data_IF_394053599784
#
_entry.id   IF_394053599784
#
_cell.length_a   1.000
_cell.length_b   1.000
_cell.length_c   1.000
_cell.angle_alpha   90.00
_cell.angle_beta   90.00
_cell.angle_gamma   90.00
#
_symmetry.space_group_name_H-M   'P 1'
#
loop_
_entity.id
_entity.type
_entity.pdbx_description
1 polymer ?
#
# COMPACT_ATOMS: atom_id res chain seq x y z
N UNK A 1 19.98 25.17 -46.01
CA UNK A 1 19.25 24.48 -44.90
C UNK A 1 18.70 23.58 -43.84
N UNK A 2 18.51 23.98 -42.90
CA UNK A 2 18.91 23.84 -41.43
C UNK A 2 18.34 22.16 -40.94
N UNK A 3 18.85 21.12 -41.16
CA UNK A 3 18.76 19.49 -40.49
C UNK A 3 17.99 19.87 -39.24
N UNK A 4 16.52 20.02 -39.22
CA UNK A 4 15.66 19.88 -38.35
C UNK A 4 16.11 18.16 -37.37
N UNK A 5 16.91 18.34 -36.34
CA UNK A 5 17.30 17.24 -35.71
C UNK A 5 16.32 17.10 -34.67
N UNK A 6 15.37 16.15 -34.54
CA UNK A 6 13.88 15.86 -34.12
C UNK A 6 15.29 15.15 -32.54
N UNK A 7 14.95 15.71 -31.69
CA UNK A 7 15.61 15.08 -30.17
C UNK A 7 14.86 13.95 -30.33
N UNK A 8 14.91 13.33 -30.21
CA UNK A 8 14.62 11.86 -29.52
C UNK A 8 13.66 12.20 -28.08
N UNK A 9 12.39 12.06 -27.73
CA UNK A 9 11.50 11.69 -26.86
C UNK A 9 11.69 10.59 -25.98
N UNK A 10 12.87 10.69 -24.92
CA UNK A 10 13.26 9.66 -23.97
C UNK A 10 11.72 8.37 -23.87
N UNK A 11 12.34 6.80 -24.58
CA UNK A 11 11.15 6.47 -24.13
C UNK A 11 11.64 6.17 -22.52
N UNK A 12 10.99 6.62 -22.09
CA UNK A 12 10.86 5.93 -20.32
C UNK A 12 10.65 4.54 -20.81
N UNK A 13 11.23 3.56 -20.05
CA UNK A 13 11.31 2.33 -19.99
C UNK A 13 10.34 1.86 -19.08
N UNK A 14 9.00 2.01 -19.67
CA UNK A 14 7.62 1.78 -18.74
C UNK A 14 7.44 0.01 -18.56
N UNK A 15 8.30 -0.51 -19.41
CA UNK A 15 8.27 -2.43 -19.07
C UNK A 15 8.03 -2.78 -18.25
N UNK A 16 8.86 -2.37 -17.15
CA UNK A 16 9.30 -2.88 -15.61
C UNK A 16 7.83 -2.58 -14.34
N UNK A 17 6.94 -1.59 -14.76
CA UNK A 17 5.57 -1.56 -13.83
C UNK A 17 4.60 -1.96 -14.76
N UNK A 18 5.18 -2.95 -16.10
CA UNK A 18 3.96 -2.97 -16.62
C UNK A 18 3.72 -4.46 -16.13
N UNK A 19 2.21 -4.88 -15.89
CA UNK A 19 1.61 -6.34 -15.55
C UNK A 19 0.39 -6.34 -14.38
N UNK A 20 0.55 -7.06 -13.46
CA UNK A 20 -0.11 -7.48 -12.61
C UNK A 20 0.58 -7.46 -11.28
N UNK A 21 0.22 -6.65 -10.22
CA UNK A 21 0.53 -6.83 -9.02
C UNK A 21 -0.04 -6.97 -7.69
N UNK A 22 0.20 -8.27 -6.86
CA UNK A 22 -1.25 -8.49 -5.88
C UNK A 22 -0.07 -8.03 -4.28
N UNK A 23 -1.21 -7.47 -3.68
CA UNK A 23 -1.11 -7.10 -2.45
C UNK A 23 -0.66 -8.04 -1.78
N UNK A 24 0.92 -7.95 -0.87
CA UNK A 24 1.21 -9.45 0.21
C UNK A 24 1.67 -8.97 1.26
N UNK A 25 2.23 -7.60 1.19
CA UNK A 25 2.14 -7.11 2.69
C UNK A 25 1.43 -5.49 3.03
N UNK A 26 0.88 -5.59 3.77
CA UNK A 26 0.29 -4.24 4.50
C UNK A 26 0.82 -4.15 5.89
N UNK A 27 2.00 -2.86 6.07
CA UNK A 27 2.91 -2.92 7.26
C UNK A 27 2.39 -1.55 7.93
N UNK A 28 2.93 -1.21 9.05
CA UNK A 28 2.40 -0.04 10.35
C UNK A 28 3.95 0.16 10.46
N UNK A 29 4.99 -0.08 10.71
CA UNK A 29 5.69 0.08 11.48
C UNK A 29 5.29 -0.40 12.75
N UNK A 30 4.97 -1.31 13.30
CA UNK A 30 4.60 -1.81 14.22
C UNK A 30 4.32 -3.35 14.47
N UNK A 31 4.80 -4.08 15.19
CA UNK A 31 4.49 -5.80 15.35
C UNK A 31 3.38 -5.91 16.36
N UNK A 32 2.32 -6.73 15.76
CA UNK A 32 0.68 -6.99 16.64
C UNK A 32 0.62 -8.38 16.54
N UNK A 33 0.38 -8.88 16.83
CA UNK A 33 -0.17 -10.56 17.15
C UNK A 33 -1.47 -10.32 17.59
N UNK A 34 -2.49 -10.19 16.32
CA UNK A 34 -3.71 -9.55 16.06
C UNK A 34 -4.73 -11.19 16.40
N UNK A 35 -4.73 -12.61 15.86
CA UNK A 35 -4.59 -13.77 15.70
C UNK A 35 -4.84 -14.34 17.24
N UNK A 36 -4.01 -13.51 17.71
CA UNK A 36 -3.66 -14.46 19.52
C UNK A 36 -3.04 -15.70 19.32
N UNK A 37 -1.83 -15.96 18.45
CA UNK A 37 -1.36 -17.54 18.31
C UNK A 37 0.42 -17.05 18.92
N UNK A 38 0.31 -15.69 19.73
CA UNK A 38 1.41 -15.67 19.87
C UNK A 38 3.02 -15.16 19.56
N UNK A 39 2.95 -14.82 18.36
CA UNK A 39 3.87 -14.32 17.26
C UNK A 39 3.02 -13.22 17.05
N UNK A 40 3.96 -11.78 16.82
CA UNK A 40 4.21 -11.08 16.17
C UNK A 40 4.68 -10.28 15.39
N UNK A 41 3.49 -9.89 14.30
CA UNK A 41 4.07 -9.70 12.89
C UNK A 41 3.98 -8.08 11.86
N UNK A 42 4.81 -7.68 11.59
CA UNK A 42 5.08 -6.10 11.13
C UNK A 42 3.64 -6.38 9.95
N UNK A 43 3.75 -7.61 9.24
CA UNK A 43 2.86 -7.72 8.14
C UNK A 43 1.28 -8.31 8.23
N UNK A 44 0.40 -6.92 8.61
CA UNK A 44 -0.69 -7.19 9.44
C UNK A 44 -1.76 -8.10 8.31
N UNK A 45 -1.44 -8.48 7.22
CA UNK A 45 -1.94 -9.42 6.55
C UNK A 45 -1.47 -10.89 6.94
N UNK A 46 -0.56 -11.23 7.79
CA UNK A 46 -0.31 -12.65 8.65
C UNK A 46 -1.23 -12.99 9.43
N UNK A 47 -1.71 -11.46 10.33
CA UNK A 47 -2.43 -11.62 11.54
C UNK A 47 -4.08 -11.24 11.41
N UNK A 48 -4.42 -10.90 9.84
CA UNK A 48 -5.55 -10.70 10.19
C UNK A 48 -6.37 -11.79 9.29
N UNK A 49 -7.63 -12.46 10.00
CA UNK A 49 -8.38 -13.48 8.98
C UNK A 49 -9.09 -12.77 7.90
N UNK A 50 -9.14 -11.54 7.49
CA UNK A 50 -9.70 -10.93 6.26
C UNK A 50 -8.83 -11.48 4.71
N UNK A 51 -9.77 -11.70 3.90
CA UNK A 51 -9.64 -11.96 2.71
C UNK A 51 -8.90 -10.48 1.88
N UNK A 52 -7.49 -10.91 1.68
CA UNK A 52 -6.66 -10.03 0.33
C UNK A 52 -6.65 -10.60 -0.61
N UNK A 53 -7.64 -9.60 -1.75
CA UNK A 53 -7.35 -9.89 -3.27
C UNK A 53 -6.93 -8.41 -4.28
N UNK A 54 -6.62 -7.60 -3.46
CA UNK A 54 -6.26 -6.41 -3.97
C UNK A 54 -4.69 -6.71 -4.93
N UNK A 55 -5.35 -6.10 -6.38
CA UNK A 55 -4.79 -6.14 -7.16
C UNK A 55 -4.36 -5.20 -8.24
N UNK A 56 -3.26 -4.45 -8.71
CA UNK A 56 -2.89 -3.15 -9.33
C UNK A 56 -2.47 -3.79 -10.69
N UNK A 57 -3.10 -3.26 -11.53
CA UNK A 57 -2.55 -3.46 -12.85
C UNK A 57 -2.06 -2.24 -13.87
N UNK A 58 -1.32 -2.30 -14.37
CA UNK A 58 -0.46 -1.16 -14.97
C UNK A 58 -0.38 -1.81 -16.40
N UNK A 59 -0.99 -0.84 -17.49
CA UNK A 59 -1.39 -1.40 -18.51
C UNK A 59 -0.22 -0.56 -19.54
N UNK A 60 0.02 -0.91 -20.94
CA UNK A 60 0.91 -0.07 -21.98
C UNK A 60 0.07 1.31 -22.19
N UNK A 61 -0.91 1.89 -22.04
CA UNK A 61 -1.78 2.96 -21.97
C UNK A 61 -1.40 4.03 -21.33
N UNK A 62 -0.26 3.90 -20.20
CA UNK A 62 0.00 5.03 -19.02
C UNK A 62 -1.38 4.91 -17.88
N UNK A 63 -2.02 3.95 -17.78
CA UNK A 63 -2.89 3.76 -16.71
C UNK A 63 -2.32 2.27 -15.44
N UNK A 64 -2.95 3.16 -14.28
CA UNK A 64 -2.90 1.89 -13.65
C UNK A 64 -4.28 1.52 -13.11
N UNK A 65 -5.14 0.27 -12.78
CA UNK A 65 -6.18 -0.20 -12.06
C UNK A 65 -6.02 -0.57 -10.71
N UNK A 66 -6.90 -0.05 -9.68
CA UNK A 66 -6.94 -1.33 -8.77
C UNK A 66 -8.10 -2.46 -9.31
N UNK A 67 -8.21 -2.94 -8.35
CA UNK A 67 -9.34 -4.34 -8.55
C UNK A 67 -9.52 -4.63 -6.40
N UNK A 68 -10.36 -4.75 -6.30
CA UNK A 68 -10.59 -5.17 -4.84
C UNK A 68 -9.71 -5.03 -3.75
N UNK A 69 -9.99 -3.44 -3.41
CA UNK A 69 -9.01 -2.87 -3.13
C UNK A 69 -9.16 -3.02 -1.60
N UNK A 70 -8.11 -2.76 -0.87
CA UNK A 70 -7.71 -3.54 0.21
C UNK A 70 -8.53 -2.60 1.59
N UNK A 71 -9.20 -2.57 2.11
CA UNK A 71 -10.25 -1.83 3.12
C UNK A 71 -11.28 -2.30 4.31
N UNK A 72 -10.17 -2.70 4.74
CA UNK A 72 -10.73 -3.50 6.13
C UNK A 72 -10.76 -2.11 7.63
N UNK A 73 -11.70 -2.21 7.92
CA UNK A 73 -11.73 -1.19 9.27
C UNK A 73 -10.73 -1.56 10.05
N UNK A 74 -9.33 -1.32 10.40
CA UNK A 74 -8.42 -1.95 11.41
C UNK A 74 -8.14 -0.16 12.62
N UNK A 75 -8.94 -0.80 13.35
CA UNK A 75 -8.67 0.59 14.30
C UNK A 75 -7.62 0.17 15.72
N UNK A 76 -6.89 0.58 15.57
CA UNK A 76 -5.68 0.46 16.53
C UNK A 76 -5.82 1.06 18.14
N UNK A 77 -5.40 0.45 18.83
CA UNK A 77 -5.75 1.86 20.27
C UNK A 77 -4.76 1.32 21.04
N UNK A 78 -4.16 2.55 22.14
CA UNK A 78 -2.86 1.89 23.27
C UNK A 78 -4.01 2.08 24.07
N UNK A 79 -3.88 0.77 25.26
CA UNK A 79 -4.47 0.22 26.03
C UNK A 79 -3.98 1.09 27.91
N UNK A 80 -4.73 1.54 28.77
CA UNK A 80 -4.30 2.48 29.72
C UNK A 80 -3.97 1.46 30.76
N UNK A 81 -4.09 0.57 30.96
CA UNK A 81 -3.19 -0.30 31.80
C UNK A 81 -1.90 -0.69 31.42
N UNK A 82 -1.45 -0.49 30.43
CA UNK A 82 -0.14 -0.74 29.84
C UNK A 82 0.46 -0.26 28.85
N UNK A 83 0.52 0.96 28.51
CA UNK A 83 0.93 1.73 27.44
C UNK A 83 1.88 1.32 26.20
N UNK A 84 2.51 0.36 26.69
CA UNK A 84 3.17 -0.50 25.61
C UNK A 84 2.60 -1.71 25.17
N UNK A 85 0.99 -1.96 25.41
CA UNK A 85 0.65 -2.72 24.57
C UNK A 85 -0.62 -2.31 23.94
N UNK A 86 -0.73 -2.70 22.62
CA UNK A 86 -1.36 -1.87 21.39
C UNK A 86 -3.15 -3.32 21.70
N UNK A 87 -3.76 -2.72 21.61
CA UNK A 87 -5.75 -3.43 21.06
C UNK A 87 -5.79 -3.14 20.05
N UNK A 88 -6.56 -3.99 18.93
CA UNK A 88 -6.75 -3.75 17.63
C UNK A 88 -8.61 -4.65 17.42
N UNK A 89 -8.85 -3.85 16.63
CA UNK A 89 -10.67 -3.84 16.47
C UNK A 89 -10.53 -4.03 14.38
N UNK A 90 -10.80 -5.22 14.02
CA UNK A 90 -11.18 -5.27 12.69
C UNK A 90 -12.07 -5.92 12.41
N UNK A 91 -12.73 -4.75 11.49
CA UNK A 91 -13.89 -5.54 10.87
C UNK A 91 -13.78 -5.56 9.15
N UNK A 92 -13.72 -7.25 9.11
CA UNK A 92 -13.51 -7.27 7.45
C UNK A 92 -14.88 -6.83 6.63
N UNK A 93 -14.15 -5.75 5.99
CA UNK A 93 -15.24 -5.64 4.88
C UNK A 93 -15.42 -5.63 3.44
N UNK A 94 -16.10 -6.44 2.36
CA UNK A 94 -16.16 -6.83 1.27
C UNK A 94 -15.05 -6.18 0.45
N UNK A 95 -14.20 -6.16 -0.45
CA UNK A 95 -13.25 -5.20 -1.05
C UNK A 95 -14.26 -4.07 -1.67
N UNK A 96 -13.16 -3.08 -1.76
CA UNK A 96 -13.91 -1.65 -2.39
C UNK A 96 -13.69 -1.81 -3.53
N UNK A 97 -15.00 -0.84 -4.31
CA UNK A 97 -14.26 -0.33 -5.68
C UNK A 97 -13.20 0.32 -6.14
N UNK A 98 -11.94 -0.62 -6.74
CA UNK A 98 -10.91 0.03 -7.28
C UNK A 98 -11.33 1.73 -8.02
N UNK A 99 -10.08 1.68 -8.30
CA UNK A 99 -9.52 3.19 -9.00
C UNK A 99 -9.52 2.69 -9.84
N UNK A 100 -9.08 3.00 -11.12
CA UNK A 100 -8.74 3.86 -12.54
C UNK A 100 -8.26 4.94 -12.35
N UNK A 101 -6.45 5.31 -12.61
CA UNK A 101 -6.07 6.83 -13.13
C UNK A 101 -4.68 6.55 -13.69
N UNK A 102 -4.14 7.71 -14.08
CA UNK A 102 -2.69 7.56 -14.92
C UNK A 102 -1.67 7.39 -14.05
N UNK A 103 -0.76 6.87 -14.50
CA UNK A 103 0.60 6.88 -13.70
C UNK A 103 1.53 7.79 -14.10
N UNK A 104 2.82 8.26 -13.41
CA UNK A 104 3.79 8.91 -14.24
C UNK A 104 5.34 8.03 -14.07
N UNK A 105 5.91 7.27 -14.93
CA UNK A 105 6.88 7.12 -14.21
C UNK A 105 7.84 8.43 -14.26
N UNK A 106 8.40 8.27 -12.88
CA UNK A 106 9.34 9.70 -12.42
C UNK A 106 11.02 9.50 -12.66
N UNK A 107 11.13 8.01 -12.46
CA UNK A 107 12.86 7.59 -12.47
C UNK A 107 13.01 5.70 -13.12
N UNK A 108 14.24 5.88 -12.94
CA UNK A 108 14.11 4.05 -13.46
C UNK A 108 13.37 3.08 -12.79
N UNK A 109 12.90 3.36 -11.59
CA UNK A 109 12.23 2.13 -11.11
C UNK A 109 11.23 3.03 -10.10
N UNK A 110 11.02 4.67 -10.17
CA UNK A 110 9.92 4.99 -9.34
C UNK A 110 8.58 5.39 -10.20
N UNK A 111 7.54 5.49 -9.77
CA UNK A 111 6.39 5.82 -10.58
C UNK A 111 5.29 6.59 -9.14
N UNK A 112 4.45 7.06 -9.88
CA UNK A 112 3.79 7.94 -9.11
C UNK A 112 2.42 7.88 -9.80
N UNK A 113 1.29 7.52 -8.76
CA UNK A 113 0.21 6.98 -9.00
C UNK A 113 -0.98 7.34 -8.10
N UNK A 114 -1.89 8.44 -7.65
CA UNK A 114 -2.71 8.79 -7.05
C UNK A 114 -1.89 9.76 -6.14
N UNK A 115 -1.06 10.68 -6.46
CA UNK A 115 -0.51 11.24 -5.96
C UNK A 115 0.81 11.05 -4.90
N UNK A 116 0.74 9.03 -4.85
CA UNK A 116 2.01 8.39 -4.02
C UNK A 116 2.86 7.86 -5.16
N UNK A 117 3.91 8.31 -4.33
CA UNK A 117 5.19 7.46 -5.20
C UNK A 117 5.44 5.85 -4.99
N UNK A 118 5.68 5.19 -5.57
CA UNK A 118 6.29 4.08 -5.71
C UNK A 118 7.62 3.26 -5.85
N UNK A 119 8.25 2.66 -5.50
CA UNK A 119 9.27 1.82 -6.46
C UNK A 119 9.27 0.57 -6.91
N UNK A 120 9.56 0.46 -7.63
CA UNK A 120 9.85 -1.37 -8.23
C UNK A 120 11.38 -1.37 -7.71
N UNK A 121 11.20 -2.84 -7.55
CA UNK A 121 12.64 -3.37 -7.17
C UNK A 121 12.55 -4.86 -7.75
N UNK A 122 13.09 -5.34 -8.34
CA UNK A 122 12.41 -6.55 -9.16
C UNK A 122 11.05 -6.96 -8.69
N UNK A 123 11.20 -8.29 -8.44
CA UNK A 123 9.11 -8.14 -8.54
C UNK A 123 8.91 -7.57 -7.32
N UNK A 124 9.10 -6.84 -6.79
CA UNK A 124 8.38 -5.93 -5.88
C UNK A 124 7.99 -4.40 -6.02
N UNK A 125 6.67 -4.34 -6.06
CA UNK A 125 5.96 -2.83 -6.23
C UNK A 125 5.72 -2.64 -4.83
N UNK A 126 6.67 -1.26 -4.09
CA UNK A 126 6.61 -0.66 -2.65
C UNK A 126 5.81 0.68 -2.64
N UNK A 127 4.95 1.01 -1.82
CA UNK A 127 4.54 1.91 -1.74
C UNK A 127 3.79 2.61 -0.08
N UNK A 128 4.62 3.76 0.19
CA UNK A 128 4.31 4.28 1.45
C UNK A 128 3.40 5.62 1.76
N UNK A 129 2.58 5.25 2.39
CA UNK A 129 1.33 6.25 2.56
C UNK A 129 1.66 6.68 4.62
N UNK A 130 2.41 8.23 4.03
CA UNK A 130 2.48 8.80 5.62
C UNK A 130 1.04 9.55 6.19
N UNK A 131 0.85 9.06 7.33
CA UNK A 131 -0.10 8.99 8.37
C UNK A 131 -1.27 7.98 7.90
N UNK A 132 -1.11 7.01 7.28
CA UNK A 132 -1.79 6.18 6.27
C UNK A 132 -2.72 5.24 7.53
N UNK A 133 -2.61 5.44 9.04
CA UNK A 133 -3.48 4.94 10.09
C UNK A 133 -3.47 5.37 11.45
N UNK A 134 -4.49 5.50 12.30
CA UNK A 134 -4.49 6.47 13.18
C UNK A 134 -4.51 5.18 14.64
N UNK A 135 -3.93 5.54 15.75
CA UNK A 135 -3.99 5.32 17.01
C UNK A 135 -4.53 5.90 17.33
N UNK A 136 -5.60 5.36 18.35
CA UNK A 136 -6.56 5.67 19.59
C UNK A 136 -6.04 5.80 20.86
N UNK A 137 -6.49 6.46 21.60
CA UNK A 137 -6.58 5.91 22.58
C UNK A 137 -7.98 4.71 23.20
N UNK A 138 -7.68 4.47 24.48
CA UNK A 138 -8.74 2.82 24.73
C UNK A 138 -10.34 3.16 24.36
N UNK A 139 -10.85 4.17 24.62
CA UNK A 139 -11.98 4.41 23.96
C UNK A 139 -12.80 4.76 22.94
N UNK A 140 -11.62 4.84 21.70
CA UNK A 140 -11.39 5.22 20.26
C UNK A 140 -12.11 6.58 20.23
N UNK A 141 -12.02 7.31 21.29
CA UNK A 141 -12.47 8.78 21.27
C UNK A 141 -11.57 9.77 20.52
N UNK A 142 -10.08 9.74 20.66
CA UNK A 142 -9.56 10.13 20.32
C UNK A 142 -7.87 9.74 19.58
N UNK A 143 -7.47 10.54 18.18
CA UNK A 143 -6.47 9.90 18.21
C UNK A 143 -5.10 10.52 18.47
N UNK A 144 -4.35 9.58 19.07
CA UNK A 144 -3.27 9.72 20.07
C UNK A 144 -1.74 10.08 19.27
N UNK A 145 -1.96 9.10 17.87
CA UNK A 145 -0.38 9.01 17.13
C UNK A 145 -1.29 8.86 16.09
N UNK A 146 -0.17 9.20 14.50
CA UNK A 146 -0.31 8.03 13.58
C UNK A 146 0.64 7.78 13.06
N UNK A 147 0.57 6.46 12.06
CA UNK A 147 1.48 5.62 11.77
C UNK A 147 1.77 5.75 10.04
N UNK A 148 2.65 5.52 9.31
CA UNK A 148 2.44 5.32 8.04
C UNK A 148 2.51 4.21 7.61
N UNK A 149 1.70 3.47 6.19
CA UNK A 149 1.28 2.39 6.40
C UNK A 149 2.14 2.09 4.88
N UNK A 150 3.42 0.87 4.83
CA UNK A 150 3.55 0.85 3.82
C UNK A 150 3.04 -0.69 2.73
N UNK A 151 2.67 -0.78 1.63
CA UNK A 151 2.07 -1.10 1.02
C UNK A 151 3.02 -2.42 0.33
N UNK A 152 3.22 -3.36 0.11
CA UNK A 152 4.09 -4.24 -1.05
C UNK A 152 3.42 -5.12 -1.69
N UNK A 153 3.83 -4.90 -3.31
CA UNK A 153 3.14 -5.73 -4.24
C UNK A 153 3.66 -6.92 -4.70
N UNK A 154 3.35 -8.37 -5.10
CA UNK A 154 4.33 -8.64 -5.98
C UNK A 154 3.85 -8.65 -7.07
N UNK A 155 4.81 -9.28 -8.31
CA UNK A 155 4.46 -9.24 -9.52
C UNK A 155 3.92 -10.46 -9.54
N UNK A 156 3.04 -10.58 -10.91
CA UNK A 156 2.50 -12.20 -10.93
C UNK A 156 2.49 -12.87 -11.85
#
# INVERSE_FOLDING_TARGET
MLASSCSKKDETNDSQFLGTWKLTSYAIDLALDINNDGEKNLNLLTELDCETNEVLKFDNTGVVSSTNTFQHDIKIFKKEADLEMYGVEVECAEGAIGFATTYLPIGENTVVFNTIEATVDGNQLSRTITDGIAIYNEDLSEVVETKSVTLIYSKQ
#
